data_IF_810915233213
#
_entry.id   IF_810915233213
#
_cell.length_a   1.000
_cell.length_b   1.000
_cell.length_c   1.000
_cell.angle_alpha   90.00
_cell.angle_beta   90.00
_cell.angle_gamma   90.00
#
_symmetry.space_group_name_H-M   'P 1'
#
loop_
_entity.id
_entity.type
_entity.pdbx_description
1 polymer ?
#
# COMPACT_ATOMS: atom_id res chain seq x y z
N UNK A 1 -92.28 -26.91 -28.58
CA UNK A 1 -91.36 -26.47 -29.69
C UNK A 1 -90.64 -25.38 -29.65
N UNK A 2 -89.93 -24.95 -29.05
CA UNK A 2 -88.31 -24.32 -28.77
C UNK A 2 -88.14 -22.78 -29.71
N UNK A 3 -88.55 -22.01 -28.53
CA UNK A 3 -87.78 -20.68 -29.16
C UNK A 3 -86.20 -20.28 -28.57
N UNK A 4 -85.93 -18.95 -29.24
CA UNK A 4 -84.48 -18.96 -28.40
C UNK A 4 -84.16 -17.93 -27.79
N UNK A 5 -83.35 -18.25 -26.42
CA UNK A 5 -82.68 -17.44 -25.69
C UNK A 5 -82.26 -16.20 -26.48
N UNK A 6 -82.67 -14.77 -26.18
CA UNK A 6 -81.18 -13.90 -26.33
C UNK A 6 -80.46 -13.62 -25.09
N UNK A 7 -79.27 -13.59 -25.28
CA UNK A 7 -78.13 -13.39 -24.69
C UNK A 7 -77.58 -11.86 -24.70
N UNK A 8 -77.60 -11.01 -23.59
CA UNK A 8 -77.58 -9.69 -23.57
C UNK A 8 -75.96 -9.82 -23.05
N UNK A 9 -75.10 -9.26 -24.07
CA UNK A 9 -73.52 -9.07 -23.80
C UNK A 9 -73.37 -8.05 -22.60
N UNK A 10 -73.11 -8.16 -21.46
CA UNK A 10 -72.66 -7.14 -20.27
C UNK A 10 -71.06 -6.91 -20.81
N UNK A 11 -70.83 -5.61 -21.25
CA UNK A 11 -69.41 -4.99 -21.55
C UNK A 11 -69.40 -4.39 -20.19
N UNK A 12 -67.84 -5.14 -19.65
CA UNK A 12 -67.16 -5.11 -18.32
C UNK A 12 -65.86 -3.78 -18.57
N UNK A 13 -66.01 -2.66 -18.27
CA UNK A 13 -64.97 -2.21 -18.29
C UNK A 13 -63.52 -2.45 -17.21
N UNK A 14 -62.41 -2.95 -17.89
CA UNK A 14 -61.73 -3.24 -17.06
C UNK A 14 -60.63 -1.97 -16.57
N UNK A 15 -61.03 -1.09 -15.85
CA UNK A 15 -59.77 -0.11 -15.89
C UNK A 15 -58.39 -0.57 -14.78
N UNK A 16 -57.90 -0.40 -16.05
CA UNK A 16 -56.43 -0.96 -15.71
C UNK A 16 -55.41 0.17 -14.83
N UNK A 17 -55.50 0.21 -13.52
CA UNK A 17 -54.79 0.83 -12.95
C UNK A 17 -53.05 0.87 -12.85
N UNK A 18 -52.79 1.19 -13.43
CA UNK A 18 -51.20 0.92 -14.05
C UNK A 18 -50.67 1.97 -12.40
N UNK A 19 -50.85 1.26 -11.77
CA UNK A 19 -49.58 1.50 -10.56
C UNK A 19 -48.15 1.94 -11.24
N UNK A 20 -47.56 2.62 -11.43
CA UNK A 20 -46.14 2.94 -11.88
C UNK A 20 -44.96 2.93 -10.57
N UNK A 21 -44.53 1.51 -10.53
CA UNK A 21 -43.45 1.43 -9.52
C UNK A 21 -42.25 1.83 -9.70
N UNK A 22 -42.04 2.82 -9.35
CA UNK A 22 -41.06 3.32 -10.13
C UNK A 22 -39.60 2.87 -8.78
N UNK A 23 -39.63 1.62 -9.51
CA UNK A 23 -38.17 1.10 -8.59
C UNK A 23 -37.05 2.15 -8.43
N UNK A 24 -36.80 2.90 -7.22
CA UNK A 24 -35.82 3.79 -7.41
C UNK A 24 -34.70 2.65 -7.71
N UNK A 25 -34.18 2.85 -8.94
CA UNK A 25 -32.67 2.32 -8.83
C UNK A 25 -31.63 3.39 -8.34
N UNK A 26 -31.47 2.72 -7.03
CA UNK A 26 -30.57 3.22 -6.03
C UNK A 26 -29.74 2.47 -5.99
N UNK A 27 -29.33 1.48 -6.86
CA UNK A 27 -28.48 0.52 -7.61
C UNK A 27 -27.29 1.94 -8.00
N UNK A 28 -27.20 3.33 -8.08
CA UNK A 28 -26.77 3.67 -8.89
C UNK A 28 -24.98 3.97 -8.19
N UNK A 29 -24.07 3.60 -9.35
CA UNK A 29 -23.40 3.45 -9.34
C UNK A 29 -22.09 3.72 -7.63
N UNK A 30 -21.84 2.67 -6.84
CA UNK A 30 -20.78 2.38 -6.63
C UNK A 30 -20.01 1.86 -7.46
N UNK A 31 -19.27 3.12 -8.12
CA UNK A 31 -18.09 2.60 -8.91
C UNK A 31 -16.66 2.10 -8.36
N UNK A 32 -17.19 0.71 -8.92
CA UNK A 32 -16.26 -0.37 -8.19
C UNK A 32 -14.88 0.55 -7.79
N UNK A 33 -14.53 0.45 -6.09
CA UNK A 33 -13.34 1.29 -6.51
C UNK A 33 -12.76 0.46 -6.46
N UNK A 34 -11.39 1.26 -7.62
CA UNK A 34 -10.16 0.45 -7.66
C UNK A 34 -9.22 -0.49 -6.78
N UNK A 35 -9.03 -1.77 -7.21
CA UNK A 35 -7.99 -2.07 -5.92
C UNK A 35 -6.65 -2.05 -6.29
N UNK A 36 -6.14 -1.97 -5.24
CA UNK A 36 -4.34 -1.81 -4.88
C UNK A 36 -3.90 -1.86 -5.77
N UNK A 37 -3.96 -2.90 -6.54
CA UNK A 37 -3.18 -3.42 -7.87
C UNK A 37 -3.67 -2.58 -8.86
N UNK A 38 -4.66 -1.89 -9.29
CA UNK A 38 -5.53 -1.05 -10.31
C UNK A 38 -5.17 0.15 -10.19
N UNK A 39 -4.91 0.15 -8.62
CA UNK A 39 -4.15 1.70 -8.31
C UNK A 39 -2.76 2.19 -9.06
N UNK A 40 -1.76 0.78 -8.54
CA UNK A 40 -0.72 0.78 -8.26
C UNK A 40 -0.53 0.86 -10.26
N UNK A 41 -0.85 0.07 -10.75
CA UNK A 41 -0.99 0.25 -12.55
C UNK A 41 -0.89 2.01 -12.82
N UNK A 42 -1.78 2.39 -12.65
CA UNK A 42 -2.69 3.25 -12.86
C UNK A 42 -1.76 4.85 -12.38
N UNK A 43 -0.62 5.42 -12.91
CA UNK A 43 -0.18 6.14 -12.20
C UNK A 43 -0.99 7.78 -11.81
N UNK A 44 -2.08 7.76 -12.78
CA UNK A 44 -3.19 8.99 -12.60
C UNK A 44 -4.20 8.83 -11.73
N UNK A 45 -4.04 7.39 -11.14
CA UNK A 45 -5.44 7.09 -9.92
C UNK A 45 -5.51 7.69 -8.44
N UNK A 46 -4.82 8.90 -8.85
CA UNK A 46 -4.72 9.53 -7.47
C UNK A 46 -3.03 9.22 -6.73
N UNK A 47 -3.28 9.91 -5.15
CA UNK A 47 -1.85 9.58 -4.27
C UNK A 47 -2.55 7.91 -3.58
N UNK A 48 -1.62 7.53 -3.28
CA UNK A 48 -1.20 6.26 -2.04
C UNK A 48 -0.70 6.26 -1.44
N UNK A 49 -1.09 6.03 0.11
CA UNK A 49 -0.51 5.74 1.15
C UNK A 49 -0.10 4.33 1.55
N UNK A 50 1.28 4.65 2.26
CA UNK A 50 2.19 3.25 2.40
C UNK A 50 2.47 3.42 3.93
N UNK A 51 1.37 2.81 4.50
CA UNK A 51 1.92 2.35 5.83
C UNK A 51 3.00 1.81 5.97
N UNK A 52 3.85 2.37 6.92
CA UNK A 52 5.52 2.58 7.34
C UNK A 52 5.02 1.05 8.79
N UNK A 53 5.00 0.07 8.64
CA UNK A 53 5.64 -0.94 9.12
C UNK A 53 4.06 -1.85 9.60
N UNK A 54 3.51 -1.02 8.79
CA UNK A 54 1.54 -1.55 8.89
C UNK A 54 0.78 -0.25 9.68
N UNK A 55 -0.32 -0.24 10.10
CA UNK A 55 -0.88 0.42 10.78
C UNK A 55 -1.24 0.53 12.49
N UNK A 56 0.00 0.73 12.83
CA UNK A 56 0.29 0.42 14.17
C UNK A 56 -0.16 1.56 15.44
N UNK A 57 -0.17 2.82 15.02
CA UNK A 57 -1.15 4.02 15.23
C UNK A 57 -2.67 3.27 15.15
N UNK A 58 -3.27 3.99 16.57
CA UNK A 58 -5.04 4.09 16.73
C UNK A 58 -5.46 4.54 15.50
N UNK A 59 -6.41 3.82 14.59
CA UNK A 59 -7.37 4.53 13.82
C UNK A 59 -8.59 5.22 14.66
N UNK A 60 -8.49 6.14 14.67
CA UNK A 60 -9.32 6.95 15.95
C UNK A 60 -10.64 7.26 15.12
N UNK A 61 -10.75 7.45 14.04
CA UNK A 61 -12.09 7.49 13.37
C UNK A 61 -12.43 5.81 12.60
N UNK A 62 -11.97 4.89 13.12
CA UNK A 62 -12.02 3.62 12.99
C UNK A 62 -12.53 2.74 13.63
N UNK A 63 -12.01 3.47 14.93
CA UNK A 63 -12.21 2.95 16.39
C UNK A 63 -11.42 2.11 16.70
N UNK A 64 -10.02 1.68 16.16
CA UNK A 64 -9.00 0.42 15.93
C UNK A 64 -8.17 1.25 17.08
N UNK A 65 -8.10 0.11 18.17
CA UNK A 65 -6.89 0.63 18.93
C UNK A 65 -5.27 0.40 18.08
N UNK A 66 -4.04 0.96 19.11
CA UNK A 66 -3.02 0.46 18.48
C UNK A 66 -2.49 -0.71 18.02
N UNK A 67 -1.64 -1.32 17.47
CA UNK A 67 -1.26 -2.53 17.12
C UNK A 67 -0.03 -2.34 17.29
N UNK A 68 0.81 -3.79 17.40
CA UNK A 68 2.42 -3.72 17.08
C UNK A 68 2.77 -3.75 15.82
N UNK A 69 3.62 -3.10 15.57
CA UNK A 69 4.46 -2.87 14.03
C UNK A 69 4.59 -4.33 13.82
N UNK A 70 4.63 -4.49 12.06
CA UNK A 70 4.68 -5.51 11.52
C UNK A 70 3.43 -6.75 11.72
N UNK A 71 2.80 -6.35 12.65
CA UNK A 71 2.09 -8.29 12.42
C UNK A 71 0.63 -7.84 12.02
N UNK A 72 0.08 -8.93 11.92
CA UNK A 72 -1.67 -8.89 11.11
C UNK A 72 -2.53 -7.98 11.41
N UNK A 73 -2.42 -7.59 13.15
CA UNK A 73 -3.13 -6.72 13.49
C UNK A 73 -2.96 -5.46 12.47
N UNK A 74 -1.79 -4.60 12.65
CA UNK A 74 -1.72 -4.01 12.43
C UNK A 74 -2.03 -3.72 10.55
N UNK A 75 -1.69 -4.98 9.83
CA UNK A 75 -1.94 -5.71 8.29
C UNK A 75 -4.15 -5.03 8.34
N UNK A 76 -4.72 -5.79 9.20
CA UNK A 76 -6.17 -6.09 9.32
C UNK A 76 -6.81 -4.41 9.66
N UNK A 77 -5.90 -3.37 10.37
CA UNK A 77 -6.10 -2.12 10.48
C UNK A 77 -5.52 -1.19 9.54
N UNK A 78 -4.96 -1.78 8.48
CA UNK A 78 -4.82 -1.21 7.46
C UNK A 78 -5.87 -1.61 6.20
N UNK A 79 -6.12 -2.71 5.85
CA UNK A 79 -7.02 -3.22 5.09
C UNK A 79 -8.22 -2.37 5.48
N UNK A 80 -8.90 -2.58 7.00
CA UNK A 80 -10.06 -1.81 7.33
C UNK A 80 -9.92 -0.53 7.01
N UNK A 81 -8.98 0.34 7.19
CA UNK A 81 -9.04 1.56 6.76
C UNK A 81 -8.79 1.57 5.27
N UNK A 82 -8.83 0.92 4.59
CA UNK A 82 -8.28 0.51 2.95
C UNK A 82 -7.12 1.69 2.35
N UNK A 83 -6.50 1.49 3.23
CA UNK A 83 -5.03 2.00 3.25
C UNK A 83 -4.54 0.72 1.79
N UNK A 84 -3.21 1.65 0.77
CA UNK A 84 -3.10 0.58 -0.57
C UNK A 84 -1.92 -0.16 -0.22
N UNK A 85 -1.17 0.34 0.66
CA UNK A 85 0.01 -0.77 0.59
C UNK A 85 0.36 -0.43 1.92
N UNK A 86 1.00 -1.60 2.32
CA UNK A 86 1.62 -1.99 4.06
C UNK A 86 3.04 -2.12 3.68
N UNK A 87 3.41 -1.02 4.12
CA UNK A 87 5.59 -1.30 4.04
C UNK A 87 5.84 -2.41 5.02
N UNK A 88 6.73 -3.83 4.90
CA UNK A 88 7.04 -4.66 5.70
C UNK A 88 7.94 -4.76 6.14
N UNK A 89 9.01 -5.22 6.73
CA UNK A 89 10.41 -6.12 7.06
C UNK A 89 10.38 -7.01 6.97
N UNK A 90 11.45 -7.97 6.48
CA UNK A 90 11.47 -9.40 6.35
C UNK A 90 13.23 -9.99 6.69
N UNK A 91 13.35 -10.57 7.51
CA UNK A 91 14.41 -11.76 8.16
C UNK A 91 14.20 -12.74 7.71
N UNK A 92 15.08 -13.63 7.80
CA UNK A 92 15.29 -14.69 7.87
C UNK A 92 15.80 -15.67 9.51
N UNK A 93 15.55 -16.49 9.79
CA UNK A 93 15.48 -17.30 10.95
C UNK A 93 17.07 -18.86 10.77
N UNK A 94 17.21 -18.86 11.57
CA UNK A 94 18.51 -19.97 11.75
C UNK A 94 17.95 -21.19 11.14
N UNK A 95 16.73 -21.54 10.57
CA UNK A 95 16.12 -22.54 10.03
C UNK A 95 15.80 -22.44 9.06
N UNK A 96 15.86 -21.11 8.22
CA UNK A 96 15.61 -20.80 6.73
C UNK A 96 14.11 -20.18 6.76
N UNK A 97 13.44 -20.11 7.72
CA UNK A 97 11.78 -19.44 7.10
C UNK A 97 11.88 -17.47 7.40
N UNK A 98 10.90 -17.03 6.51
CA UNK A 98 11.43 -15.65 6.53
C UNK A 98 10.02 -15.31 7.34
N UNK A 99 10.52 -14.45 8.25
CA UNK A 99 9.77 -13.70 9.53
C UNK A 99 9.42 -12.64 8.83
N UNK A 100 8.90 -11.13 9.61
CA UNK A 100 8.32 -10.37 9.20
C UNK A 100 9.14 -9.51 11.19
N UNK A 101 9.82 -8.63 10.48
CA UNK A 101 11.02 -8.10 11.81
C UNK A 101 11.63 -6.98 11.11
N UNK A 102 11.71 -5.81 11.86
CA UNK A 102 12.36 -4.96 11.21
C UNK A 102 13.92 -5.06 11.93
N UNK A 103 14.20 -5.22 13.51
CA UNK A 103 15.51 -5.15 13.74
C UNK A 103 15.91 -6.37 13.77
N UNK A 104 17.65 -6.30 13.56
CA UNK A 104 18.02 -7.85 13.64
C UNK A 104 17.99 -8.80 14.97
N UNK A 105 17.18 -8.07 16.08
CA UNK A 105 17.05 -8.87 17.02
C UNK A 105 15.49 -8.79 17.28
N UNK A 106 14.82 -9.72 18.79
CA UNK A 106 14.08 -9.72 19.17
C UNK A 106 13.41 -8.65 20.14
N UNK A 107 14.27 -8.09 20.47
CA UNK A 107 14.78 -7.37 21.95
C UNK A 107 13.89 -6.34 22.18
N UNK A 108 13.40 -4.97 21.13
CA UNK A 108 12.66 -3.93 21.26
C UNK A 108 11.48 -4.43 20.38
N UNK A 109 10.81 -5.61 19.98
CA UNK A 109 9.37 -6.24 19.62
C UNK A 109 8.89 -6.73 20.29
N UNK A 110 9.60 -7.72 20.92
CA UNK A 110 8.80 -8.61 22.03
C UNK A 110 9.05 -8.85 22.85
N UNK A 111 8.79 -10.09 23.51
CA UNK A 111 8.78 -10.37 25.75
C UNK A 111 10.21 -11.02 25.32
N UNK A 112 10.63 -11.28 24.17
CA UNK A 112 12.03 -12.21 24.08
C UNK A 112 13.30 -11.52 23.80
N UNK A 113 14.39 -12.15 23.86
CA UNK A 113 16.19 -11.97 23.47
C UNK A 113 16.42 -12.13 22.71
N UNK A 114 17.26 -11.52 21.48
CA UNK A 114 18.46 -12.30 20.62
C UNK A 114 18.40 -11.98 19.58
N UNK A 115 19.02 -12.70 18.88
CA UNK A 115 19.46 -12.91 17.21
C UNK A 115 18.39 -13.29 16.30
N UNK A 116 17.65 -12.45 15.77
CA UNK A 116 16.33 -13.48 14.62
C UNK A 116 17.09 -14.60 14.12
N UNK A 117 18.43 -14.23 13.46
CA UNK A 117 19.29 -15.55 12.58
C UNK A 117 19.69 -16.49 13.89
N UNK A 118 19.72 -15.93 15.12
CA UNK A 118 20.37 -17.68 15.58
C UNK A 118 19.01 -18.01 16.55
N UNK A 119 17.56 -17.89 15.96
CA UNK A 119 16.53 -18.47 16.22
C UNK A 119 15.47 -19.39 15.59
N UNK A 120 15.07 -20.44 16.03
CA UNK A 120 14.22 -21.10 14.49
C UNK A 120 12.91 -20.56 14.38
N UNK A 121 12.26 -20.77 13.32
CA UNK A 121 10.62 -20.19 13.62
C UNK A 121 9.68 -20.36 14.86
N UNK A 122 10.12 -21.71 15.22
CA UNK A 122 9.16 -22.50 16.48
C UNK A 122 9.95 -21.82 17.50
N UNK A 123 11.10 -21.17 18.04
CA UNK A 123 11.19 -20.46 18.72
C UNK A 123 11.13 -18.78 18.65
N UNK A 124 11.11 -18.06 17.40
CA UNK A 124 9.97 -17.00 17.11
C UNK A 124 8.57 -16.86 17.20
N UNK A 125 7.96 -18.13 17.00
CA UNK A 125 6.19 -18.34 16.93
C UNK A 125 6.20 -18.04 18.37
N UNK A 126 6.77 -18.67 19.45
CA UNK A 126 6.49 -18.58 21.09
C UNK A 126 6.51 -16.82 21.58
N UNK A 127 6.90 -16.09 21.16
CA UNK A 127 7.39 -14.78 21.61
C UNK A 127 6.08 -14.11 21.01
N UNK A 128 5.80 -13.02 22.08
CA UNK A 128 4.56 -12.14 22.01
C UNK A 128 4.91 -10.80 21.72
N UNK A 129 4.82 -10.44 20.45
CA UNK A 129 4.49 -8.57 20.17
C UNK A 129 4.27 -7.72 21.17
N UNK A 130 5.27 -6.77 21.14
CA UNK A 130 4.94 -5.29 21.98
C UNK A 130 3.91 -4.45 21.17
N UNK A 131 2.98 -3.78 22.50
CA UNK A 131 2.26 -2.48 21.67
C UNK A 131 2.84 -1.31 20.35
N UNK A 132 2.65 -0.93 19.34
CA UNK A 132 3.21 0.23 18.57
C UNK A 132 4.25 -0.39 18.13
N UNK A 133 5.41 0.42 18.48
CA UNK A 133 6.99 0.42 17.76
C UNK A 133 7.44 -0.29 19.15
N UNK A 134 7.01 -1.33 19.63
CA UNK A 134 7.98 -1.56 21.00
C UNK A 134 8.63 -0.63 21.73
N UNK A 135 9.63 -1.43 22.28
CA UNK A 135 10.13 -0.86 23.48
C UNK A 135 9.81 -0.97 24.77
N UNK A 136 10.98 -1.32 25.85
CA UNK A 136 10.99 -1.73 27.22
C UNK A 136 9.73 -1.26 27.97
N UNK A 137 8.88 -0.32 27.43
CA UNK A 137 7.55 0.30 28.32
C UNK A 137 6.46 0.19 27.51
N UNK A 138 6.43 -0.79 26.73
CA UNK A 138 5.03 -1.10 25.66
C UNK A 138 5.11 -2.44 26.12
N UNK A 139 3.47 -2.30 26.04
CA UNK A 139 2.87 -3.37 26.71
C UNK A 139 3.31 -4.72 25.67
N UNK A 140 2.96 -6.05 26.22
CA UNK A 140 3.19 -7.27 25.43
C UNK A 140 1.45 -7.68 25.14
N UNK A 141 1.24 -7.96 23.88
CA UNK A 141 0.38 -8.37 23.23
C UNK A 141 -0.03 -9.59 23.38
N UNK A 142 -0.84 -10.13 22.48
CA UNK A 142 -1.86 -11.78 22.56
C UNK A 142 -0.64 -11.44 21.02
N UNK A 143 -0.21 -10.89 20.42
CA UNK A 143 0.17 -11.08 18.94
C UNK A 143 1.27 -11.66 18.35
N UNK A 144 1.54 -12.44 17.68
CA UNK A 144 3.01 -13.19 17.11
C UNK A 144 3.42 -12.79 16.73
N UNK A 145 5.17 -12.97 16.57
CA UNK A 145 5.59 -12.64 15.01
C UNK A 145 5.40 -13.44 13.92
N UNK A 146 4.46 -12.67 12.75
CA UNK A 146 4.14 -13.75 11.90
C UNK A 146 5.35 -14.17 10.61
N UNK A 147 5.61 -14.84 9.79
CA UNK A 147 5.64 -15.15 9.00
C UNK A 147 6.00 -14.29 7.38
N UNK A 148 6.48 -14.25 6.32
CA UNK A 148 6.55 -13.75 5.34
C UNK A 148 5.03 -14.24 4.59
N UNK A 149 4.94 -15.89 4.76
CA UNK A 149 3.48 -16.70 4.47
C UNK A 149 2.39 -15.77 4.73
N UNK A 150 2.51 -16.07 6.24
CA UNK A 150 1.50 -15.61 6.62
C UNK A 150 0.85 -14.11 6.30
N UNK A 151 1.81 -13.09 5.98
CA UNK A 151 1.31 -11.41 5.64
C UNK A 151 1.02 -11.44 4.41
N UNK A 152 1.50 -12.14 3.46
CA UNK A 152 1.15 -12.21 2.59
C UNK A 152 -0.28 -13.04 2.11
N UNK A 153 -0.36 -14.23 2.49
CA UNK A 153 -2.07 -15.00 2.09
C UNK A 153 -2.74 -14.13 2.79
N UNK A 154 -2.61 -13.54 3.93
CA UNK A 154 -4.07 -12.71 4.73
C UNK A 154 -4.16 -11.57 4.16
N UNK A 155 -3.36 -10.70 3.98
CA UNK A 155 -3.50 -9.28 2.42
C UNK A 155 -3.68 -9.66 1.20
N UNK A 156 -3.53 -10.85 0.70
CA UNK A 156 -3.61 -10.58 -0.87
C UNK A 156 -5.01 -10.64 -1.51
N UNK A 157 -4.13 -9.87 -2.43
CA UNK A 157 -5.55 -9.19 -3.08
C UNK A 157 -6.90 -8.03 -2.61
N UNK A 158 -6.24 -7.74 -1.27
CA UNK A 158 -7.16 -6.36 -0.30
C UNK A 158 -6.19 -5.67 0.15
N UNK A 159 -4.75 -5.65 -0.25
CA UNK A 159 -3.75 -4.51 0.20
C UNK A 159 -2.18 -4.56 -0.70
N UNK A 160 -1.54 -4.46 -0.98
CA UNK A 160 -0.02 -4.06 -1.53
C UNK A 160 1.04 -4.12 -0.43
N UNK A 161 2.23 -4.64 -0.40
CA UNK A 161 2.89 -4.74 0.56
C UNK A 161 4.53 -4.39 -0.49
N UNK A 162 4.67 -3.04 0.00
CA UNK A 162 6.56 -3.12 -0.09
C UNK A 162 7.13 -3.42 1.14
N UNK A 163 7.88 -4.74 0.11
CA UNK A 163 8.83 -5.69 1.03
C UNK A 163 10.07 -4.51 1.02
N UNK A 164 10.65 -4.33 2.53
CA UNK A 164 11.92 -4.30 3.00
C UNK A 164 12.91 -5.26 3.12
N UNK A 165 13.57 -5.40 2.40
CA UNK A 165 14.55 -6.68 2.53
C UNK A 165 16.10 -6.62 3.38
N UNK A 166 15.84 -6.99 4.30
CA UNK A 166 16.84 -6.40 5.50
C UNK A 166 18.09 -7.02 5.42
N UNK A 167 18.06 -8.14 4.37
CA UNK A 167 19.35 -9.12 4.36
C UNK A 167 19.64 -9.50 2.85
N UNK A 168 20.75 -10.54 2.23
CA UNK A 168 20.58 -10.44 0.62
C UNK A 168 19.30 -11.63 0.72
N UNK A 169 18.30 -11.66 0.97
CA UNK A 169 17.09 -12.91 0.48
C UNK A 169 15.91 -12.31 -0.03
N UNK A 170 16.83 -11.42 -1.38
CA UNK A 170 15.51 -11.16 -2.24
C UNK A 170 15.08 -11.90 -3.01
N UNK A 171 15.91 -13.24 -3.41
CA UNK A 171 15.34 -14.40 -4.40
C UNK A 171 14.29 -15.13 -3.33
N UNK A 172 14.27 -15.32 -2.17
CA UNK A 172 14.13 -16.30 -1.35
C UNK A 172 12.13 -15.90 -0.89
N UNK A 173 12.60 -14.46 -0.67
CA UNK A 173 11.32 -13.77 -0.32
C UNK A 173 10.13 -13.90 -1.79
N UNK A 174 10.87 -12.97 -3.12
CA UNK A 174 10.19 -13.12 -4.18
C UNK A 174 9.62 -15.00 -4.42
N UNK A 175 10.29 -16.02 -4.16
CA UNK A 175 9.91 -17.53 -4.53
C UNK A 175 9.06 -17.90 -3.52
N UNK A 176 8.49 -17.21 -2.20
CA UNK A 176 8.09 -17.40 -1.38
C UNK A 176 6.52 -16.89 -1.84
N UNK A 177 6.74 -15.28 -2.38
CA UNK A 177 5.45 -14.68 -2.46
C UNK A 177 4.50 -15.34 -4.41
N UNK A 178 5.98 -15.95 -5.07
CA UNK A 178 5.23 -16.68 -6.39
C UNK A 178 4.57 -17.71 -6.04
N UNK A 179 5.23 -18.59 -5.10
CA UNK A 179 4.70 -20.19 -4.57
C UNK A 179 3.17 -19.86 -3.72
N UNK A 180 2.91 -18.57 -3.15
CA UNK A 180 1.51 -18.17 -3.17
C UNK A 180 0.98 -17.68 -3.48
N UNK A 181 1.02 -17.18 -4.90
CA UNK A 181 0.25 -16.26 -6.12
C UNK A 181 0.04 -14.64 -5.51
N UNK A 182 1.25 -14.67 -4.66
CA UNK A 182 1.06 -12.91 -4.22
C UNK A 182 2.24 -12.19 -4.82
N UNK A 183 2.75 -12.34 -5.57
CA UNK A 183 3.88 -11.48 -6.33
C UNK A 183 3.73 -10.67 -6.86
N UNK A 184 2.06 -10.24 -7.85
CA UNK A 184 1.22 -9.17 -7.77
C UNK A 184 1.47 -8.31 -6.46
N UNK A 185 1.17 -8.48 -5.46
CA UNK A 185 0.66 -7.81 -4.37
C UNK A 185 1.94 -7.43 -3.62
N UNK A 186 3.57 -7.58 -4.47
CA UNK A 186 4.32 -7.58 -3.67
C UNK A 186 5.58 -6.65 -4.27
N UNK A 187 5.45 -5.49 -3.88
CA UNK A 187 6.91 -4.32 -4.67
C UNK A 187 8.51 -4.61 -3.87
N UNK A 188 9.06 -5.13 -4.66
CA UNK A 188 10.06 -4.79 -4.07
C UNK A 188 10.99 -4.01 -4.52
N UNK A 189 11.66 -3.44 -3.44
CA UNK A 189 12.88 -1.89 -3.70
C UNK A 189 14.10 -2.33 -3.35
N UNK A 190 15.02 -1.48 -3.83
CA UNK A 190 16.16 -1.57 -3.80
C UNK A 190 16.83 -0.58 -4.31
N UNK A 191 18.20 -0.16 -3.93
CA UNK A 191 18.69 1.13 -4.13
C UNK A 191 19.38 1.18 -5.31
N UNK A 192 19.19 2.30 -6.43
CA UNK A 192 20.22 2.34 -8.20
C UNK A 192 20.55 3.48 -7.90
N UNK A 193 21.88 3.37 -8.46
CA UNK A 193 23.00 4.51 -9.03
C UNK A 193 23.17 4.63 -10.36
N UNK A 194 23.93 5.37 -10.49
CA UNK A 194 24.55 5.60 -11.90
C UNK A 194 25.30 4.79 -12.75
N UNK A 195 25.76 3.59 -12.25
CA UNK A 195 26.14 2.22 -12.26
C UNK A 195 25.58 0.97 -12.32
N UNK A 196 24.18 1.54 -11.66
CA UNK A 196 23.37 0.26 -11.65
C UNK A 196 22.58 -0.18 -12.81
N UNK A 197 23.03 -1.51 -13.21
CA UNK A 197 22.22 -1.90 -14.07
C UNK A 197 20.03 -1.59 -14.03
N UNK A 198 19.67 -1.33 -15.16
CA UNK A 198 18.08 -1.88 -15.03
C UNK A 198 17.66 -2.79 -14.54
N UNK A 199 17.13 -2.41 -13.16
CA UNK A 199 16.45 -3.23 -12.16
C UNK A 199 15.59 -4.71 -13.23
N UNK A 200 15.06 -3.95 -13.52
CA UNK A 200 13.58 -5.07 -14.42
C UNK A 200 14.47 -6.28 -15.05
N UNK A 201 15.83 -6.27 -15.47
CA UNK A 201 17.08 -7.24 -16.28
C UNK A 201 17.26 -8.07 -15.55
N UNK A 202 17.40 -7.93 -13.77
CA UNK A 202 18.08 -8.76 -12.59
C UNK A 202 16.98 -9.44 -12.30
N UNK A 203 17.43 -10.75 -11.43
CA UNK A 203 16.01 -11.46 -10.99
C UNK A 203 16.52 -10.98 -9.40
N UNK A 204 15.47 -10.69 -8.53
CA UNK A 204 13.97 -11.56 -8.61
C UNK A 204 13.55 -10.18 -9.58
N UNK A 205 13.90 -8.78 -9.67
CA UNK A 205 13.04 -7.56 -10.08
C UNK A 205 12.13 -7.66 -11.25
N UNK A 206 12.78 -8.77 -11.95
CA UNK A 206 12.28 -9.09 -13.50
C UNK A 206 10.68 -9.83 -13.40
N UNK A 207 10.49 -10.43 -11.72
CA UNK A 207 9.44 -11.00 -11.96
C UNK A 207 7.99 -10.47 -10.83
N UNK A 208 8.21 -9.04 -10.53
CA UNK A 208 7.23 -8.36 -9.43
C UNK A 208 7.38 -7.20 -9.58
N UNK A 209 6.58 -6.32 -9.14
CA UNK A 209 6.52 -4.95 -9.33
C UNK A 209 7.20 -4.57 -8.51
N UNK A 210 8.19 -3.48 -9.10
CA UNK A 210 9.71 -3.00 -8.03
C UNK A 210 9.49 -1.66 -8.41
N UNK A 211 10.42 -0.97 -7.84
CA UNK A 211 10.43 0.15 -7.24
C UNK A 211 12.20 0.49 -6.91
N UNK A 212 13.26 0.99 -7.89
CA UNK A 212 14.56 1.63 -7.67
C UNK A 212 14.23 2.87 -6.97
N UNK A 213 14.87 2.73 -5.85
CA UNK A 213 15.52 4.02 -4.78
C UNK A 213 16.50 4.56 -5.82
N UNK A 214 16.23 5.35 -6.10
CA UNK A 214 17.21 6.62 -6.60
C UNK A 214 18.17 7.44 -5.90
N UNK A 215 19.74 6.92 -6.21
CA UNK A 215 20.75 7.26 -5.02
C UNK A 215 21.87 7.16 -5.67
N UNK A 216 23.15 7.37 -4.80
CA UNK A 216 24.38 7.83 -4.84
C UNK A 216 24.35 8.38 -6.47
N UNK A 217 24.04 9.90 -6.32
CA UNK A 217 24.00 10.48 -7.85
C UNK A 217 24.24 11.91 -7.04
N UNK A 218 25.00 12.77 -7.24
CA UNK A 218 24.91 14.26 -7.18
C UNK A 218 23.88 15.04 -7.17
N UNK A 219 22.58 14.52 -7.37
CA UNK A 219 21.26 15.10 -7.67
C UNK A 219 20.90 16.12 -8.75
N UNK A 220 22.28 16.32 -9.79
CA UNK A 220 21.77 17.28 -10.67
C UNK A 220 20.38 17.20 -11.53
N UNK A 221 19.95 18.02 -12.20
CA UNK A 221 18.91 17.48 -13.30
C UNK A 221 19.14 16.84 -14.33
N UNK A 222 20.03 16.82 -14.63
CA UNK A 222 20.36 15.57 -15.80
C UNK A 222 21.12 14.36 -15.57
N UNK A 223 21.65 14.28 -14.28
CA UNK A 223 22.24 12.19 -13.87
C UNK A 223 20.31 12.18 -13.36
N UNK A 224 19.37 13.00 -12.67
CA UNK A 224 18.09 12.02 -12.53
C UNK A 224 17.19 11.74 -14.10
N UNK A 225 17.43 12.32 -14.27
CA UNK A 225 17.33 12.09 -15.56
C UNK A 225 18.04 10.88 -16.15
N UNK A 226 18.81 11.02 -16.54
CA UNK A 226 19.72 10.05 -17.15
C UNK A 226 19.45 8.48 -16.28
N UNK A 227 19.26 8.76 -14.93
CA UNK A 227 19.41 7.51 -13.96
C UNK A 227 17.92 6.94 -14.32
N UNK A 228 16.77 7.91 -14.31
CA UNK A 228 14.93 6.95 -14.59
C UNK A 228 15.03 6.61 -15.60
N UNK A 229 15.89 6.90 -16.93
CA UNK A 229 15.90 6.63 -18.04
C UNK A 229 16.82 5.35 -18.03
N UNK A 230 17.96 5.12 -17.43
CA UNK A 230 18.39 4.09 -17.44
C UNK A 230 17.62 2.84 -16.97
N UNK A 231 16.92 3.24 -15.71
CA UNK A 231 16.03 2.18 -15.04
C UNK A 231 14.81 1.91 -16.06
N UNK A 232 14.31 3.23 -17.06
CA UNK A 232 13.45 2.59 -17.63
C UNK A 232 14.09 1.65 -19.05
N UNK A 233 15.17 1.43 -19.36
CA UNK A 233 15.53 0.60 -20.18
C UNK A 233 15.44 -0.69 -20.09
N UNK A 234 15.22 -1.09 -19.21
CA UNK A 234 15.20 -2.82 -18.57
C UNK A 234 13.69 -3.88 -19.70
N UNK A 235 13.10 -3.05 -20.23
CA UNK A 235 12.11 -3.81 -20.45
C UNK A 235 10.72 -3.58 -19.88
N UNK A 236 10.53 -3.76 -18.43
CA UNK A 236 9.46 -3.66 -17.98
C UNK A 236 9.79 -2.29 -17.06
N UNK A 237 8.63 -1.69 -16.56
CA UNK A 237 8.87 -0.48 -16.32
C UNK A 237 8.52 -0.61 -14.64
N UNK A 238 9.32 0.40 -14.16
CA UNK A 238 9.05 0.17 -12.37
C UNK A 238 7.46 0.99 -12.30
N UNK A 239 6.98 0.64 -10.93
CA UNK A 239 5.65 0.99 -10.58
C UNK A 239 6.27 2.85 -9.92
N UNK A 240 7.33 2.75 -9.20
CA UNK A 240 7.42 4.04 -8.55
C UNK A 240 8.72 4.11 -8.87
N UNK A 241 9.64 5.87 -8.73
CA UNK A 241 10.51 5.94 -8.44
C UNK A 241 11.10 6.38 -6.82
N UNK A 242 11.48 5.55 -6.30
CA UNK A 242 12.06 6.40 -4.78
C UNK A 242 13.30 7.24 -4.57
N UNK A 243 13.09 8.46 -3.95
CA UNK A 243 13.93 9.60 -4.58
C UNK A 243 14.60 9.82 -2.83
N UNK A 244 15.98 10.01 -2.79
CA UNK A 244 16.32 11.48 -1.68
C UNK A 244 15.62 12.69 -1.83
N UNK A 245 16.05 13.53 -0.82
CA UNK A 245 15.47 14.98 -0.98
C UNK A 245 16.31 15.40 -2.13
N UNK A 246 15.62 16.00 -3.08
CA UNK A 246 16.16 16.86 -4.21
C UNK A 246 15.71 18.42 -3.96
N UNK A 247 16.43 19.12 -4.88
CA UNK A 247 16.42 20.36 -4.98
C UNK A 247 15.29 20.73 -5.83
N UNK A 248 14.34 21.74 -6.31
CA UNK A 248 13.08 21.88 -7.31
C UNK A 248 13.14 21.37 -8.25
N UNK A 249 14.79 22.17 -9.01
CA UNK A 249 14.93 21.74 -10.08
C UNK A 249 15.07 20.11 -10.71
N UNK A 250 16.21 19.53 -9.82
CA UNK A 250 16.06 18.04 -9.77
C UNK A 250 15.13 17.66 -9.81
N UNK A 251 13.90 17.66 -8.98
CA UNK A 251 12.80 17.08 -8.95
C UNK A 251 11.34 16.99 -9.71
N UNK A 252 11.13 18.66 -10.68
CA UNK A 252 10.73 18.96 -11.46
C UNK A 252 11.32 17.93 -12.93
N UNK A 253 12.80 17.79 -12.73
CA UNK A 253 13.11 17.32 -14.07
C UNK A 253 12.69 15.51 -13.89
N UNK A 254 12.96 15.23 -12.73
CA UNK A 254 12.84 13.78 -12.64
C UNK A 254 11.53 13.26 -12.55
N UNK A 255 9.90 14.33 -12.40
CA UNK A 255 8.52 14.25 -12.04
C UNK A 255 8.50 14.22 -13.44
N UNK A 256 8.98 15.11 -14.77
CA UNK A 256 8.40 14.95 -15.74
C UNK A 256 8.97 13.86 -16.60
N UNK A 257 9.85 13.03 -16.26
CA UNK A 257 10.88 11.59 -17.16
C UNK A 257 9.42 10.80 -16.59
N UNK A 258 9.10 10.67 -14.79
CA UNK A 258 8.34 9.82 -14.08
C UNK A 258 6.76 9.62 -15.43
N UNK A 259 6.61 10.86 -15.16
CA UNK A 259 4.95 11.45 -15.42
C UNK A 259 4.83 10.75 -16.99
N UNK A 260 6.15 10.92 -17.81
CA UNK A 260 5.78 10.35 -19.40
C UNK A 260 6.25 9.02 -19.32
N UNK A 261 6.54 8.02 -18.52
CA UNK A 261 6.45 7.03 -18.43
C UNK A 261 5.48 6.05 -17.52
N UNK A 262 4.69 7.29 -17.18
CA UNK A 262 3.59 6.58 -16.32
C UNK A 262 4.13 5.89 -14.44
N UNK A 263 5.15 6.55 -13.98
CA UNK A 263 5.79 5.93 -13.17
C UNK A 263 5.75 6.47 -12.07
N UNK A 264 5.15 6.37 -10.57
CA UNK A 264 4.50 7.06 -9.50
C UNK A 264 6.30 7.92 -9.13
N UNK A 265 6.59 8.87 -8.48
CA UNK A 265 6.86 8.93 -7.27
C UNK A 265 6.87 9.10 -5.72
N UNK A 266 7.91 8.25 -5.15
CA UNK A 266 7.77 7.71 -3.87
C UNK A 266 8.86 8.32 -2.89
N UNK A 267 7.84 8.78 -1.48
CA UNK A 267 9.20 9.56 -0.62
C UNK A 267 8.51 8.97 0.89
N UNK A 268 9.10 9.34 1.78
CA UNK A 268 8.48 9.32 3.58
C UNK A 268 8.60 10.59 4.07
N UNK A 269 8.06 10.49 4.99
CA UNK A 269 7.87 11.75 5.87
C UNK A 269 7.86 10.82 7.81
N UNK A 270 8.67 9.83 7.77
CA UNK A 270 8.95 9.16 9.05
C UNK A 270 9.48 10.28 9.77
N UNK A 271 9.07 10.29 11.24
CA UNK A 271 9.74 10.85 12.55
C UNK A 271 9.47 12.22 12.23
N UNK A 272 10.47 12.95 12.32
CA UNK A 272 10.35 14.36 12.23
C UNK A 272 9.09 14.69 11.84
N UNK A 273 9.14 14.36 10.41
CA UNK A 273 8.64 14.49 8.70
C UNK A 273 6.97 14.16 9.31
N UNK A 274 6.46 13.07 9.85
CA UNK A 274 5.39 12.56 10.50
C UNK A 274 4.81 13.85 11.47
N UNK A 275 5.57 13.94 12.55
CA UNK A 275 5.36 14.65 13.43
C UNK A 275 4.88 16.31 12.79
N UNK A 276 5.43 16.58 11.82
CA UNK A 276 5.89 18.11 11.44
C UNK A 276 4.10 18.25 10.60
N UNK A 277 4.16 16.64 9.90
CA UNK A 277 2.61 16.71 8.94
C UNK A 277 1.48 16.49 9.83
N UNK A 278 1.64 15.82 11.07
CA UNK A 278 0.81 16.13 11.93
C UNK A 278 -0.12 17.60 12.12
N UNK A 279 0.99 18.22 12.35
CA UNK A 279 0.68 19.68 13.55
C UNK A 279 0.74 20.78 12.01
N UNK A 280 0.99 20.42 10.39
CA UNK A 280 0.63 21.30 9.48
C UNK A 280 0.75 20.23 8.16
N UNK A 281 -0.21 19.76 7.43
CA UNK A 281 -0.60 18.68 6.69
C UNK A 281 -0.52 19.47 5.66
N UNK A 282 -1.08 20.88 5.22
CA UNK A 282 -0.79 21.24 4.19
C UNK A 282 0.65 21.86 3.81
N UNK A 283 1.81 22.59 4.45
CA UNK A 283 2.84 22.76 4.35
C UNK A 283 3.61 21.14 4.05
N UNK A 284 3.26 20.47 4.44
CA UNK A 284 4.26 18.80 4.53
C UNK A 284 3.30 17.84 3.51
N UNK A 285 2.66 17.37 3.54
CA UNK A 285 1.58 16.46 2.71
C UNK A 285 0.87 17.16 1.57
N UNK A 286 0.58 18.32 1.32
CA UNK A 286 0.24 19.76 -0.06
C UNK A 286 1.13 19.49 -0.51
N UNK A 287 2.12 19.75 -0.11
CA UNK A 287 3.62 20.22 -0.71
C UNK A 287 4.06 18.81 -1.26
N UNK A 288 4.09 17.97 -0.96
CA UNK A 288 4.57 16.59 -1.79
C UNK A 288 3.80 15.80 -2.81
N UNK A 289 2.50 16.10 -2.26
CA UNK A 289 1.02 16.32 -3.59
C UNK A 289 1.41 17.55 -4.62
N UNK A 290 1.88 18.31 -4.46
CA UNK A 290 2.07 19.75 -5.52
C UNK A 290 3.18 19.40 -6.21
N UNK A 291 4.35 18.60 -5.56
CA UNK A 291 5.76 18.34 -6.20
C UNK A 291 5.47 17.43 -6.92
N UNK A 292 4.25 16.17 -6.78
CA UNK A 292 4.19 15.63 -7.81
C UNK A 292 4.32 13.90 -7.19
N UNK A 293 4.82 14.23 -5.60
CA UNK A 293 4.86 12.64 -4.95
C UNK A 293 3.34 11.81 -5.20
N UNK A 294 3.14 10.79 -5.31
CA UNK A 294 1.69 10.24 -5.63
C UNK A 294 1.84 8.58 -4.56
N UNK A 295 3.12 8.18 -3.93
CA UNK A 295 2.96 7.43 -2.91
C UNK A 295 4.07 7.70 -1.56
N UNK A 296 3.75 7.96 -0.82
CA UNK A 296 3.87 8.56 0.85
C UNK A 296 3.77 7.34 1.68
N UNK A 297 4.75 7.32 2.33
CA UNK A 297 5.16 6.36 3.52
C UNK A 297 5.50 7.43 4.83
N UNK A 298 4.19 7.12 5.60
CA UNK A 298 3.85 7.55 6.77
C UNK A 298 3.82 6.53 8.30
N UNK A 299 3.96 7.00 9.33
CA UNK A 299 3.20 6.67 10.46
C UNK A 299 1.78 6.59 10.69
N UNK A 300 1.77 7.70 10.13
CA UNK A 300 0.07 8.40 10.14
C UNK A 300 -1.18 8.13 9.08
N UNK A 301 -0.68 7.16 8.91
CA UNK A 301 -1.80 6.61 7.59
C UNK A 301 -3.13 6.54 7.49
N UNK A 302 -3.85 6.87 8.36
CA UNK A 302 -4.98 7.66 8.61
C UNK A 302 -5.02 9.15 8.44
N UNK A 303 -4.58 9.44 9.16
CA UNK A 303 -4.43 10.85 8.53
C UNK A 303 -4.17 11.64 7.58
N UNK A 304 -3.27 10.93 6.88
CA UNK A 304 -2.52 10.77 5.78
C UNK A 304 -3.59 11.04 4.37
N UNK A 305 -4.55 9.64 4.49
CA UNK A 305 -5.91 9.26 3.36
C UNK A 305 -6.78 10.23 3.69
N UNK A 306 -7.15 10.56 5.12
CA UNK A 306 -8.06 11.50 5.33
C UNK A 306 -7.52 13.11 4.38
N UNK A 307 -6.83 13.58 4.97
CA UNK A 307 -6.30 14.49 4.16
C UNK A 307 -6.15 14.66 2.23
N UNK A 308 -5.71 13.15 2.19
CA UNK A 308 -5.79 13.29 0.35
C UNK A 308 -7.24 13.49 0.15
N UNK A 309 -8.28 12.87 0.92
CA UNK A 309 -9.13 12.61 0.53
C UNK A 309 -10.37 14.51 0.29
N UNK A 310 -9.88 14.89 1.48
CA UNK A 310 -10.14 16.09 1.49
C UNK A 310 -10.12 17.04 0.29
N UNK A 311 -8.74 16.96 0.05
CA UNK A 311 -8.00 17.72 -1.17
C UNK A 311 -8.71 17.75 -2.47
N UNK A 312 -9.08 16.19 -2.64
CA UNK A 312 -10.60 15.87 -4.19
C UNK A 312 -11.90 16.66 -3.87
N UNK A 313 -12.25 16.63 -2.15
CA UNK A 313 -13.87 16.97 -2.33
C UNK A 313 -13.60 18.82 -2.51
N UNK A 314 -12.41 19.49 -1.88
CA UNK A 314 -12.43 20.62 -2.09
C UNK A 314 -12.35 21.54 -3.51
N UNK A 315 -11.57 20.88 -4.28
CA UNK A 315 -11.27 20.70 -5.75
C UNK A 315 -13.22 20.53 -6.35
N UNK A 316 -14.10 19.51 -5.60
CA UNK A 316 -15.51 19.18 -6.32
C UNK A 316 -16.51 20.60 -6.07
N UNK A 317 -16.14 21.31 -5.15
CA UNK A 317 -16.94 21.97 -4.86
C UNK A 317 -16.63 23.75 -5.36
N UNK A 318 -15.25 23.62 -6.11
CA UNK A 318 -14.87 25.03 -6.63
C UNK A 318 -14.83 25.15 -8.30
N UNK A 319 -15.92 23.68 -8.71
CA UNK A 319 -16.03 23.19 -10.34
C UNK A 319 -17.88 23.67 -10.24
#
# INVERSE_FOLDING_TARGET
MTGPIATTSRRLWAIALVTSLCIGTGAADRALAQSPRQRLANAESGAMVVAHRGCHRSGVKHGLPGAPENSLLALDHCIAMGIDVMETDVRRTRDGYLVIMHDATVDRTTDGTGKVADMTLAEIRRLHLRDGMGGAAAAVTAQQVPTLADMLSHGQGRILFNLDIQEAIYGEAIDEALRLGAANDAILKTRAGSGSPPLAAISPYDRVPFMPILSKVSGTPSEMVALARQQLAGGRRPVAFGTPRLDGVSLAALRNEARKAGVRLWTNTLGDGDAQAMSDPDRIWGRLLSDGFSMIQTDAPEMLKEFIARQHSGEASHR
#
